data_IF_440800164527
#
_entry.id   IF_440800164527
#
_cell.length_a   1.000
_cell.length_b   1.000
_cell.length_c   1.000
_cell.angle_alpha   90.00
_cell.angle_beta   90.00
_cell.angle_gamma   90.00
#
_symmetry.space_group_name_H-M   'P 1'
#
loop_
_entity.id
_entity.type
_entity.pdbx_description
1 polymer ?
#
# COMPACT_ATOMS: atom_id res chain seq x y z
N UNK A 1 -10.83 1.59 7.02
CA UNK A 1 -9.90 1.29 7.81
C UNK A 1 -8.78 0.54 7.45
N UNK A 2 -7.39 0.36 7.90
CA UNK A 2 -6.71 -0.93 7.47
C UNK A 2 -6.66 -1.83 7.55
N UNK A 3 -7.71 -2.32 8.90
CA UNK A 3 -7.79 -3.19 9.40
C UNK A 3 -8.62 -4.37 8.31
N UNK A 4 -9.74 -3.15 7.75
CA UNK A 4 -10.81 -3.79 7.15
C UNK A 4 -10.07 -4.00 5.59
N UNK A 5 -9.18 -2.67 5.08
CA UNK A 5 -8.40 -3.44 3.95
C UNK A 5 -7.58 -4.46 3.64
N UNK A 6 -7.42 -5.22 4.82
CA UNK A 6 -6.34 -5.97 5.37
C UNK A 6 -7.19 -7.76 5.09
N UNK A 7 -8.09 -7.32 5.73
CA UNK A 7 -9.24 -8.70 6.04
C UNK A 7 -10.05 -8.60 4.35
N UNK A 8 -10.12 -7.62 3.89
CA UNK A 8 -10.52 -7.85 2.33
C UNK A 8 -9.68 -8.22 1.26
N UNK A 9 -8.39 -8.12 1.44
CA UNK A 9 -7.25 -8.51 0.38
C UNK A 9 -6.87 -10.29 1.02
N UNK A 10 -7.28 -10.47 2.15
CA UNK A 10 -7.02 -11.91 2.62
C UNK A 10 -8.10 -12.79 2.02
N UNK A 11 -9.39 -12.42 2.30
CA UNK A 11 -10.88 -13.01 1.46
C UNK A 11 -10.58 -13.51 0.71
N UNK A 12 -9.80 -12.58 -0.54
CA UNK A 12 -9.40 -12.70 -1.68
C UNK A 12 -8.68 -13.02 -1.96
N UNK A 13 -7.59 -13.42 -1.12
CA UNK A 13 -6.35 -14.13 -1.51
C UNK A 13 -6.53 -15.60 -1.46
N UNK A 14 -7.59 -15.31 -0.46
CA UNK A 14 -8.33 -16.92 0.31
C UNK A 14 -8.99 -17.59 -1.07
N UNK A 15 -10.33 -16.87 -1.69
CA UNK A 15 -10.83 -17.19 -2.77
C UNK A 15 -9.65 -17.39 -4.20
N UNK A 16 -8.64 -16.94 -4.42
CA UNK A 16 -7.82 -17.10 -5.57
C UNK A 16 -6.74 -17.89 -5.36
N UNK A 17 -6.71 -18.77 -4.26
CA UNK A 17 -5.94 -19.42 -3.80
C UNK A 17 -4.35 -19.03 -4.07
N UNK A 18 -4.16 -18.06 -3.34
CA UNK A 18 -3.20 -17.36 -2.90
C UNK A 18 -2.46 -16.40 -4.10
N UNK A 19 -3.25 -16.19 -5.20
CA UNK A 19 -2.86 -14.92 -6.34
C UNK A 19 -3.36 -13.42 -5.97
N UNK A 20 -3.83 -13.17 -5.24
CA UNK A 20 -4.23 -11.74 -4.34
C UNK A 20 -2.90 -11.20 -4.67
N UNK A 21 -2.74 -9.79 -5.25
CA UNK A 21 -1.83 -8.76 -4.81
C UNK A 21 -2.59 -7.62 -4.51
N UNK A 22 -1.96 -6.58 -3.38
CA UNK A 22 -2.90 -5.55 -2.94
C UNK A 22 -2.21 -4.57 -3.88
N UNK A 23 -3.19 -3.86 -4.52
CA UNK A 23 -2.53 -2.24 -5.04
C UNK A 23 -3.44 -1.08 -4.23
N UNK A 24 -2.39 -0.08 -3.74
CA UNK A 24 -2.74 0.68 -3.14
C UNK A 24 -2.05 2.02 -4.05
N UNK A 25 -2.89 3.41 -3.39
CA UNK A 25 -2.72 4.68 -3.62
C UNK A 25 -3.32 5.76 -3.19
N UNK A 26 -2.36 7.09 -2.82
CA UNK A 26 -3.12 7.79 -2.32
C UNK A 26 -4.16 8.61 -2.68
N UNK A 27 -4.09 8.62 -3.96
CA UNK A 27 -5.12 9.65 -4.77
C UNK A 27 -4.81 10.52 -4.78
N UNK A 28 -5.93 11.75 -4.80
CA UNK A 28 -5.92 13.30 -4.63
C UNK A 28 -7.20 13.90 -3.94
N UNK A 29 -6.61 15.14 -3.22
CA UNK A 29 -7.37 15.62 -2.48
C UNK A 29 -9.06 16.05 -3.29
N UNK A 30 -8.99 15.83 -4.40
CA UNK A 30 -10.65 16.38 -4.92
C UNK A 30 -11.47 15.19 -4.85
N UNK A 31 -10.87 13.24 -4.89
CA UNK A 31 -11.25 12.20 -4.37
C UNK A 31 -11.41 12.10 -2.94
N UNK A 32 -10.60 12.25 -2.19
CA UNK A 32 -10.27 12.23 -0.94
C UNK A 32 -11.58 13.26 -0.15
N UNK A 33 -11.54 14.23 -0.13
CA UNK A 33 -12.60 14.79 0.91
C UNK A 33 -13.86 14.97 -0.03
N UNK A 34 -13.66 14.92 -1.70
CA UNK A 34 -15.11 15.17 -2.44
C UNK A 34 -15.72 13.98 -2.19
N UNK A 35 -15.34 12.71 -2.25
CA UNK A 35 -16.21 11.72 -2.69
C UNK A 35 -16.08 11.24 -1.42
N UNK A 36 -15.09 10.78 -0.80
CA UNK A 36 -14.94 9.90 0.72
C UNK A 36 -15.03 11.02 1.95
N UNK A 37 -15.37 12.03 1.96
CA UNK A 37 -15.50 13.07 3.20
C UNK A 37 -14.15 13.15 4.35
N UNK A 38 -13.45 12.44 3.87
CA UNK A 38 -12.10 12.19 5.01
C UNK A 38 -11.40 13.73 4.41
N UNK A 39 -10.60 14.36 5.35
CA UNK A 39 -9.52 15.40 4.96
C UNK A 39 -8.46 14.41 4.51
N UNK A 40 -7.59 15.36 3.02
CA UNK A 40 -6.43 14.68 2.67
C UNK A 40 -5.15 15.24 3.55
N UNK A 41 -4.59 14.52 4.38
CA UNK A 41 -3.59 14.88 5.25
C UNK A 41 -2.88 13.88 5.22
N UNK A 42 -1.53 13.90 5.86
CA UNK A 42 -0.56 12.90 5.78
C UNK A 42 -0.49 11.80 4.67
N UNK A 43 -0.46 11.98 3.43
CA UNK A 43 -0.75 10.64 2.69
C UNK A 43 0.61 9.92 2.57
N UNK A 44 1.37 10.63 2.81
CA UNK A 44 2.58 9.14 2.64
C UNK A 44 2.80 8.71 3.99
N UNK A 45 2.64 9.00 5.16
CA UNK A 45 2.29 8.25 6.39
C UNK A 45 1.30 7.54 6.66
N UNK A 46 -0.10 7.65 5.75
CA UNK A 46 -1.05 7.05 6.01
C UNK A 46 -0.51 5.69 5.05
N UNK A 47 -0.55 5.67 3.85
CA UNK A 47 0.68 4.64 2.80
C UNK A 47 1.24 3.95 3.73
N UNK A 48 2.33 4.30 4.58
CA UNK A 48 3.15 3.54 5.39
C UNK A 48 2.69 2.79 6.22
N UNK A 49 2.01 3.81 7.35
CA UNK A 49 0.75 2.85 8.46
C UNK A 49 0.03 2.00 8.16
N UNK A 50 -0.52 1.91 6.85
CA UNK A 50 -1.43 1.39 6.09
C UNK A 50 -0.65 -0.22 6.00
N UNK A 51 0.19 -0.16 5.11
CA UNK A 51 1.20 -1.34 4.69
C UNK A 51 1.72 -2.11 5.89
N UNK A 52 2.27 -1.35 6.78
CA UNK A 52 2.40 -1.83 8.56
C UNK A 52 1.59 -2.23 9.39
N UNK A 53 -0.12 -1.85 9.13
CA UNK A 53 -0.96 -2.59 9.81
C UNK A 53 -1.79 -3.78 8.70
N UNK A 54 -1.29 -3.90 7.53
CA UNK A 54 -1.92 -5.06 6.67
C UNK A 54 -1.08 -5.96 7.08
N UNK A 55 0.04 -5.89 7.15
CA UNK A 55 1.59 -7.31 6.92
C UNK A 55 1.36 -7.69 8.93
N UNK A 56 1.16 -6.83 9.70
CA UNK A 56 0.34 -7.28 11.10
C UNK A 56 -0.76 -7.92 11.11
N UNK A 57 -1.75 -7.68 10.48
CA UNK A 57 -3.31 -8.64 9.82
C UNK A 57 -3.17 -9.76 9.37
N UNK A 58 -2.18 -10.17 8.55
CA UNK A 58 -2.43 -11.03 7.49
C UNK A 58 -1.15 -11.84 8.53
N UNK A 59 -0.50 -11.69 9.59
CA UNK A 59 0.50 -12.88 10.28
C UNK A 59 -0.48 -13.24 11.35
N UNK A 60 -1.77 -12.58 10.96
CA UNK A 60 -2.60 -12.78 12.64
C UNK A 60 -1.74 -12.78 14.17
N UNK A 61 -1.11 -11.53 14.26
CA UNK A 61 -0.92 -10.92 15.17
C UNK A 61 -1.88 -10.42 16.09
N UNK A 62 -1.77 -10.19 17.32
CA UNK A 62 -3.20 -9.33 17.78
C UNK A 62 -2.65 -7.95 17.27
N UNK A 63 -3.33 -6.86 16.54
CA UNK A 63 -2.49 -6.11 16.18
C UNK A 63 -3.04 -4.77 17.46
N UNK A 64 -1.41 -4.18 17.36
CA UNK A 64 -1.26 -3.24 17.84
C UNK A 64 -0.37 -2.33 17.10
N UNK A 65 -0.76 -0.97 16.98
CA UNK A 65 -0.10 0.16 16.06
C UNK A 65 -0.28 1.21 16.82
N UNK A 66 1.02 2.08 16.68
CA UNK A 66 0.75 3.58 17.47
C UNK A 66 1.76 4.46 16.06
N UNK A 67 1.02 4.59 15.79
CA UNK A 67 1.31 5.68 14.28
C UNK A 67 1.00 7.59 14.61
N UNK A 68 0.80 8.10 13.61
CA UNK A 68 0.57 9.52 13.37
C UNK A 68 -0.67 9.48 12.98
N UNK A 69 -1.20 8.52 11.95
CA UNK A 69 -2.26 8.85 11.48
C UNK A 69 -3.13 7.60 11.66
N UNK A 70 -2.96 6.64 11.91
CA UNK A 70 -3.38 5.09 12.62
C UNK A 70 -2.86 4.96 14.19
N UNK A 71 -3.99 4.81 15.09
CA UNK A 71 -4.44 4.06 16.27
C UNK A 71 -5.01 2.63 16.39
N UNK A 72 -3.78 1.77 16.71
CA UNK A 72 -5.12 0.44 16.86
C UNK A 72 -4.63 -0.71 18.00
N UNK A 73 -5.53 -0.72 19.12
CA UNK A 73 -6.97 -0.29 19.02
C UNK A 73 -7.07 1.26 19.13
N UNK A 74 -7.80 1.90 19.15
CA UNK A 74 -8.30 3.05 19.75
C UNK A 74 -8.00 3.59 21.47
N UNK A 75 -6.82 4.55 21.50
CA UNK A 75 -6.25 5.25 22.96
C UNK A 75 -7.76 5.13 24.06
N UNK A 76 -7.29 4.53 24.83
CA UNK A 76 -8.31 4.83 25.77
C UNK A 76 -8.79 6.28 26.00
N UNK A 77 -10.03 6.18 26.25
CA UNK A 77 -10.59 7.69 26.87
C UNK A 77 -11.36 8.38 25.08
N UNK A 78 -10.78 7.75 24.01
CA UNK A 78 -11.66 7.99 23.10
C UNK A 78 -12.37 6.92 22.35
N UNK A 79 -13.16 6.84 23.01
CA UNK A 79 -14.34 5.75 23.19
C UNK A 79 -14.77 5.12 24.00
N UNK A 80 -15.74 3.47 23.86
CA UNK A 80 -16.35 3.23 25.09
C UNK A 80 -15.17 2.43 26.15
N UNK A 81 -14.25 2.29 25.96
CA UNK A 81 -13.10 1.60 26.67
C UNK A 81 -12.93 0.25 26.45
N UNK A 82 -13.57 -0.17 25.65
CA UNK A 82 -14.09 -1.65 25.53
C UNK A 82 -12.79 -2.15 24.29
N UNK A 83 -12.09 -1.39 23.72
CA UNK A 83 -11.17 -1.61 22.59
C UNK A 83 -10.09 -2.30 23.03
N UNK A 84 -9.57 -3.36 22.79
CA UNK A 84 -8.56 -4.37 22.99
C UNK A 84 -7.92 -4.76 21.78
N UNK A 85 -6.42 -5.11 21.85
CA UNK A 85 -5.90 -6.03 20.30
C UNK A 85 -6.37 -7.26 20.08
N UNK A 86 -6.87 -6.84 18.63
CA UNK A 86 -7.69 -8.47 18.24
C UNK A 86 -7.04 -8.46 17.09
N UNK A 87 -7.29 -10.18 16.92
CA UNK A 87 -6.41 -10.73 15.29
C UNK A 87 -7.63 -10.91 14.69
N UNK A 88 -7.26 -11.23 13.58
CA UNK A 88 -8.08 -11.67 12.20
C UNK A 88 -8.24 -13.20 12.54
N UNK A 89 -10.03 -13.43 12.65
CA UNK A 89 -10.92 -14.23 12.83
C UNK A 89 -10.43 -15.71 11.99
N UNK A 90 -10.13 -15.67 10.54
CA UNK A 90 -9.96 -16.42 9.80
C UNK A 90 -8.34 -16.89 9.44
N UNK A 91 -8.28 -17.97 9.33
CA UNK A 91 -6.66 -17.99 8.66
C UNK A 91 -6.52 -17.55 6.98
N UNK A 92 -4.95 -16.53 6.83
CA UNK A 92 -5.44 -15.95 5.40
C UNK A 92 -4.66 -17.42 5.21
N UNK A 93 -4.65 -17.39 3.81
CA UNK A 93 -3.91 -18.38 3.03
C UNK A 93 -2.25 -18.20 3.27
N UNK A 94 -1.94 -16.94 3.22
CA UNK A 94 -0.23 -16.71 3.32
C UNK A 94 -0.19 -15.50 4.02
N UNK A 95 0.90 -15.85 4.93
CA UNK A 95 1.12 -14.24 6.45
C UNK A 95 1.73 -13.18 5.49
N UNK A 96 1.67 -13.47 4.11
CA UNK A 96 2.19 -11.78 3.15
C UNK A 96 1.57 -11.75 2.05
N UNK A 97 0.90 -10.96 1.59
CA UNK A 97 -0.13 -10.59 0.52
C UNK A 97 1.40 -9.24 0.16
N UNK A 98 1.54 -9.72 -1.86
CA UNK A 98 2.54 -8.92 -2.25
C UNK A 98 1.56 -7.08 -2.13
N UNK A 99 2.53 -6.20 -1.79
CA UNK A 99 1.60 -4.71 -1.81
C UNK A 99 2.25 -3.91 -3.16
N UNK A 100 1.52 -3.46 -3.91
CA UNK A 100 2.06 -2.92 -5.20
C UNK A 100 1.33 -1.30 -4.83
N UNK A 101 2.36 -0.55 -4.95
CA UNK A 101 1.99 1.28 -4.54
C UNK A 101 1.86 1.81 -5.27
N UNK A 102 1.24 2.56 -6.41
CA UNK A 102 1.11 3.86 -7.21
C UNK A 102 1.88 4.58 -6.79
N UNK A 103 2.34 5.51 -7.54
CA UNK A 103 3.69 6.81 -6.85
C UNK A 103 3.90 7.10 -8.02
N UNK A 104 3.99 8.22 -8.24
CA UNK A 104 4.88 9.56 -8.97
C UNK A 104 5.94 10.28 -8.36
N UNK A 105 5.13 11.22 -7.48
CA UNK A 105 6.25 12.11 -6.67
C UNK A 105 7.24 11.78 -5.95
N UNK A 106 8.64 12.51 -6.27
CA UNK A 106 9.97 11.74 -5.39
C UNK A 106 9.35 11.34 -4.22
N UNK A 107 8.80 11.87 -3.02
CA UNK A 107 9.00 10.84 -1.65
C UNK A 107 8.19 10.00 -1.70
N UNK A 108 7.26 9.79 -2.73
CA UNK A 108 6.15 8.42 -2.51
C UNK A 108 6.75 7.42 -3.00
N UNK A 109 8.01 7.75 -4.57
CA UNK A 109 8.80 6.69 -4.78
C UNK A 109 9.25 6.55 -4.53
N UNK A 110 10.44 7.15 -3.75
CA UNK A 110 11.41 6.63 -2.00
C UNK A 110 10.76 5.93 -1.24
N UNK A 111 9.58 5.97 -0.80
CA UNK A 111 8.56 5.68 0.15
C UNK A 111 8.43 3.77 -0.20
N UNK A 112 7.92 3.94 -1.72
CA UNK A 112 7.47 2.62 -2.40
C UNK A 112 8.35 1.70 -2.66
N UNK A 113 9.87 2.70 -3.09
CA UNK A 113 11.07 1.47 -2.77
C UNK A 113 11.65 0.91 -1.49
N UNK A 114 11.30 1.61 -0.68
CA UNK A 114 12.01 1.15 0.43
C UNK A 114 10.63 0.09 1.27
N UNK A 115 9.98 0.37 0.63
CA UNK A 115 8.82 -0.49 1.79
C UNK A 115 7.65 -1.69 1.33
N UNK A 116 7.43 -1.42 -0.28
CA UNK A 116 6.12 -2.16 -0.84
C UNK A 116 6.98 -3.14 -1.88
N UNK A 117 5.95 -3.99 -2.15
CA UNK A 117 6.59 -5.40 -3.32
C UNK A 117 6.78 -4.57 -4.27
N UNK A 118 6.24 -4.03 -4.75
CA UNK A 118 6.15 -3.42 -6.13
C UNK A 118 5.71 -1.75 -6.56
N UNK A 119 5.89 -1.51 -7.46
CA UNK A 119 5.26 0.27 -7.96
C UNK A 119 5.24 -0.38 -9.01
N UNK A 120 3.85 0.65 -9.04
CA UNK A 120 2.89 1.12 -10.12
C UNK A 120 3.14 2.34 -10.85
N UNK A 121 4.20 2.32 -11.79
CA UNK A 121 3.86 3.77 -12.64
C UNK A 121 2.97 4.60 -13.16
N UNK A 122 2.50 5.57 -13.03
CA UNK A 122 2.03 5.79 -14.23
C UNK A 122 3.00 6.79 -15.26
N UNK A 123 2.40 6.45 -17.07
CA UNK A 123 3.45 6.72 -17.96
C UNK A 123 4.60 6.52 -17.71
N UNK A 124 4.77 4.94 -17.53
CA UNK A 124 6.29 4.54 -17.56
C UNK A 124 7.03 4.57 -18.91
N UNK A 125 8.50 5.26 -19.11
CA UNK A 125 9.15 5.11 -20.43
C UNK A 125 10.12 4.42 -19.89
N UNK A 126 10.63 3.35 -19.97
CA UNK A 126 12.19 2.68 -19.54
C UNK A 126 13.42 3.20 -19.67
N UNK A 127 13.03 4.03 -20.71
CA UNK A 127 14.84 5.11 -21.37
C UNK A 127 14.29 6.26 -20.44
N UNK A 128 13.50 6.85 -19.33
CA UNK A 128 13.60 7.67 -19.11
C UNK A 128 13.15 7.94 -17.43
N UNK A 129 13.07 6.49 -17.27
CA UNK A 129 12.80 6.16 -16.11
C UNK A 129 13.83 7.00 -15.20
N UNK A 130 15.21 5.98 -15.64
CA UNK A 130 16.27 6.61 -14.78
C UNK A 130 16.34 7.58 -14.58
N UNK A 131 16.24 8.50 -15.52
CA UNK A 131 16.44 10.32 -15.67
C UNK A 131 15.04 10.69 -14.64
N UNK A 132 14.25 10.49 -14.82
CA UNK A 132 12.95 10.87 -13.68
C UNK A 132 13.05 10.48 -12.28
N UNK A 133 13.47 8.69 -11.98
CA UNK A 133 13.07 8.15 -10.64
C UNK A 133 14.49 7.61 -10.14
N UNK A 134 15.06 7.56 -10.52
CA UNK A 134 16.30 6.66 -10.53
C UNK A 134 16.81 7.45 -9.19
N UNK A 135 17.46 8.40 -8.79
CA UNK A 135 17.48 8.96 -7.43
C UNK A 135 16.96 8.07 -6.00
N UNK A 136 15.28 8.78 -6.39
CA UNK A 136 14.64 8.39 -5.27
C UNK A 136 14.37 6.94 -5.26
N UNK A 137 14.43 6.24 -5.93
CA UNK A 137 14.49 4.91 -6.03
C UNK A 137 16.10 4.23 -5.47
N UNK A 138 16.93 5.04 -5.59
CA UNK A 138 17.58 4.67 -5.36
C UNK A 138 18.08 4.86 -3.58
N UNK A 139 17.54 5.97 -2.80
CA UNK A 139 17.20 6.36 -1.97
C UNK A 139 16.56 5.16 -0.82
N UNK A 140 14.96 4.99 -1.93
CA UNK A 140 14.29 4.34 -1.04
C UNK A 140 14.98 2.67 -1.02
N UNK A 141 15.78 2.12 -1.96
CA UNK A 141 16.62 0.73 -2.10
C UNK A 141 17.53 1.03 -0.37
N UNK A 142 17.99 1.78 -0.62
CA UNK A 142 19.46 2.09 0.67
C UNK A 142 18.37 1.85 1.80
N UNK A 143 17.49 2.11 1.90
CA UNK A 143 16.64 1.72 3.27
C UNK A 143 15.59 0.53 3.45
N UNK A 144 15.91 -0.11 2.32
CA UNK A 144 14.73 -1.34 2.57
C UNK A 144 15.33 -2.24 2.78
N UNK A 145 14.49 -3.13 3.41
CA UNK A 145 14.74 -4.38 4.46
C UNK A 145 15.25 -4.96 3.71
N UNK A 146 16.37 -5.82 3.72
CA UNK A 146 17.20 -7.09 3.32
C UNK A 146 16.09 -8.13 3.29
N UNK A 147 15.39 -8.43 3.43
CA UNK A 147 14.53 -9.32 3.83
C UNK A 147 13.35 -9.75 2.68
N UNK A 148 13.15 -8.18 2.12
CA UNK A 148 12.13 -7.97 1.33
C UNK A 148 12.91 -8.36 -0.57
N UNK A 149 12.17 -9.19 -0.86
CA UNK A 149 12.68 -8.97 -2.20
C UNK A 149 12.93 -7.91 -3.12
N UNK A 150 13.55 -7.73 -4.11
CA UNK A 150 13.77 -6.51 -5.35
C UNK A 150 12.52 -6.33 -5.42
N UNK A 151 12.17 -4.84 -5.52
CA UNK A 151 11.33 -4.07 -5.77
C UNK A 151 10.61 -4.13 -7.35
N UNK A 152 9.92 -5.31 -7.57
CA UNK A 152 8.64 -5.46 -9.00
C UNK A 152 8.34 -3.66 -9.42
N UNK A 153 8.61 -3.47 -10.97
CA UNK A 153 7.93 -2.80 -11.42
C UNK A 153 7.01 -3.27 -12.38
N UNK A 154 6.01 -2.81 -12.18
CA UNK A 154 4.93 -2.85 -13.25
C UNK A 154 3.91 -2.04 -14.11
N UNK A 155 4.78 -1.50 -15.26
CA UNK A 155 4.56 -0.86 -15.71
C UNK A 155 3.31 -0.83 -16.89
N UNK A 156 2.22 0.02 -16.56
CA UNK A 156 1.24 0.41 -18.04
C UNK A 156 1.31 0.92 -18.70
N UNK A 157 0.64 0.84 -19.98
CA UNK A 157 0.38 2.30 -20.63
C UNK A 157 -0.93 2.21 -21.67
N UNK A 158 -1.45 3.33 -22.07
CA UNK A 158 -1.97 3.27 -22.85
C UNK A 158 -2.05 2.62 -24.15
N UNK A 159 -3.07 1.72 -24.52
CA UNK A 159 -3.15 0.99 -25.58
C UNK A 159 -4.47 1.58 -25.79
N UNK A 160 -4.24 1.63 -27.57
CA UNK A 160 -5.53 1.67 -28.37
C UNK A 160 -5.47 0.40 -29.38
N UNK A 161 -6.43 -0.01 -29.70
CA UNK A 161 -6.68 -0.91 -30.88
C UNK A 161 -7.81 -0.51 -31.83
N UNK A 162 -7.26 -0.26 -33.18
CA UNK A 162 -8.20 0.02 -34.03
C UNK A 162 -8.13 -0.37 -35.52
N UNK A 163 -9.08 -0.31 -36.59
CA UNK A 163 -8.53 -0.82 -37.93
C UNK A 163 -7.81 -0.08 -38.51
N UNK A 164 -7.40 0.44 -38.18
CA UNK A 164 -6.64 1.83 -38.88
C UNK A 164 -5.78 2.85 -38.18
N UNK A 165 -4.31 2.69 -38.57
CA UNK A 165 -3.57 3.65 -37.51
C UNK A 165 -3.70 4.87 -37.46
N UNK A 166 -4.90 5.38 -37.25
CA UNK A 166 -5.66 6.55 -37.25
C UNK A 166 -6.20 7.13 -36.07
#
# INVERSE_FOLDING_TARGET
>A
TPTLLAMTAAGVDALSGGRCVLGLGASGPQVIEGFHGVPYDKPLTRTREIIEICRQVWKRERVQYEGKAYHVPLPEGQGTGLGKPLKLITHPVRDRIPIHVAALGPKNVELTAEIADGWLPLFYLPEKAQDVWGDDLARGAAKRDPELAPLEVVAGGLVAIGPTDE
#
